data_IF_457717624001
#
_entry.id   IF_457717624001
#
_cell.length_a   1.000
_cell.length_b   1.000
_cell.length_c   1.000
_cell.angle_alpha   90.00
_cell.angle_beta   90.00
_cell.angle_gamma   90.00
#
_symmetry.space_group_name_H-M   'P 1'
#
loop_
_entity.id
_entity.type
_entity.pdbx_description
1 polymer ?
#
# COMPACT_ATOMS: atom_id res chain seq x y z
N UNK A 1 -7.69 24.57 -19.72
CA UNK A 1 -8.21 23.58 -20.74
C UNK A 1 -7.23 22.48 -20.41
N UNK A 2 -5.86 22.94 -20.93
CA UNK A 2 -5.09 21.79 -21.20
C UNK A 2 -4.34 21.17 -20.09
N UNK A 3 -4.49 21.93 -18.76
CA UNK A 3 -4.19 20.84 -17.67
C UNK A 3 -4.60 19.56 -17.23
N UNK A 4 -6.37 19.87 -18.02
CA UNK A 4 -7.42 18.29 -17.78
C UNK A 4 -7.00 17.42 -18.92
N UNK A 5 -6.45 17.81 -20.00
CA UNK A 5 -6.16 16.92 -20.78
C UNK A 5 -4.68 15.85 -20.49
N UNK A 6 -3.90 16.81 -20.16
CA UNK A 6 -2.87 16.03 -19.52
C UNK A 6 -3.02 15.17 -17.92
N UNK A 7 -3.72 16.06 -17.47
CA UNK A 7 -4.37 14.71 -16.08
C UNK A 7 -5.02 13.44 -16.63
N UNK A 8 -6.17 13.27 -17.96
CA UNK A 8 -6.87 12.59 -18.24
C UNK A 8 -5.70 11.43 -19.00
N UNK A 9 -4.55 12.02 -19.72
CA UNK A 9 -3.62 11.17 -20.50
C UNK A 9 -3.22 10.82 -19.52
N UNK A 10 -2.10 11.52 -17.60
CA UNK A 10 -1.83 10.79 -16.87
C UNK A 10 -2.38 9.73 -16.17
N UNK A 11 -3.16 9.53 -16.29
CA UNK A 11 -4.86 8.68 -15.60
C UNK A 11 -5.25 7.76 -16.65
N UNK A 12 -4.98 7.84 -17.90
CA UNK A 12 -4.98 6.92 -18.74
C UNK A 12 -4.19 5.47 -18.49
N UNK A 13 -5.12 3.85 -18.26
CA UNK A 13 -4.64 3.13 -17.69
C UNK A 13 -3.89 2.53 -19.11
N UNK A 14 -2.85 2.28 -19.22
CA UNK A 14 -1.92 1.82 -19.97
C UNK A 14 -0.59 0.02 -18.98
N UNK A 15 -0.93 -0.36 -20.01
CA UNK A 15 -0.58 -1.97 -19.71
C UNK A 15 0.58 -1.82 -18.89
N UNK A 16 1.68 -1.14 -19.28
CA UNK A 16 3.03 -0.67 -18.49
C UNK A 16 3.01 -0.28 -17.16
N UNK A 17 1.30 0.80 -16.91
CA UNK A 17 1.24 1.22 -15.95
C UNK A 17 0.94 0.24 -14.61
N UNK A 18 0.04 -0.88 -15.33
CA UNK A 18 -0.55 -1.91 -14.48
C UNK A 18 0.65 -2.91 -13.87
N UNK A 19 1.32 -3.11 -15.14
CA UNK A 19 2.56 -3.74 -14.83
C UNK A 19 3.57 -3.36 -13.40
N UNK A 20 4.00 -2.26 -13.87
CA UNK A 20 4.57 -1.56 -12.51
C UNK A 20 3.75 -1.33 -11.08
N UNK A 21 2.59 -1.65 -10.90
CA UNK A 21 1.68 -1.59 -10.06
C UNK A 21 1.72 -2.46 -9.56
N UNK A 22 1.20 -3.69 -10.01
CA UNK A 22 1.66 -5.07 -9.54
C UNK A 22 3.03 -5.25 -8.94
N UNK A 23 3.89 -4.80 -9.55
CA UNK A 23 5.42 -4.96 -8.79
C UNK A 23 5.56 -4.14 -7.50
N UNK A 24 5.19 -2.87 -7.50
CA UNK A 24 5.67 -2.33 -6.71
C UNK A 24 4.40 -2.80 -5.38
N UNK A 25 3.19 -2.70 -5.75
CA UNK A 25 2.43 -3.94 -4.54
C UNK A 25 2.40 -4.88 -4.37
N UNK A 26 3.27 -5.72 -4.80
CA UNK A 26 3.63 -6.88 -4.52
C UNK A 26 5.13 -6.86 -3.54
N UNK A 27 6.10 -6.22 -4.01
CA UNK A 27 7.12 -5.72 -2.93
C UNK A 27 6.40 -5.21 -1.92
N UNK A 28 5.41 -4.14 -1.48
CA UNK A 28 4.72 -3.42 -0.43
C UNK A 28 4.28 -4.72 0.47
N UNK A 29 4.01 -5.56 0.42
CA UNK A 29 3.82 -6.85 0.71
C UNK A 29 4.18 -6.88 1.55
N UNK A 30 5.07 -7.69 0.59
CA UNK A 30 6.88 -8.12 0.94
C UNK A 30 6.86 -7.91 2.58
N UNK A 31 7.12 -6.08 2.74
CA UNK A 31 7.38 -5.47 3.86
C UNK A 31 6.98 -5.89 4.93
N UNK A 32 7.30 -6.57 5.60
CA UNK A 32 7.03 -6.99 7.16
C UNK A 32 7.74 -6.06 8.19
N UNK A 33 6.98 -5.56 8.80
CA UNK A 33 7.12 -4.74 10.10
C UNK A 33 6.69 -5.54 11.56
N UNK A 34 7.82 -5.79 12.29
CA UNK A 34 7.39 -6.29 13.71
C UNK A 34 7.18 -4.80 14.51
N UNK A 35 5.77 -4.95 15.09
CA UNK A 35 5.41 -4.25 15.80
C UNK A 35 5.82 -4.14 17.15
N UNK A 36 6.23 -3.12 17.72
CA UNK A 36 6.89 -3.41 19.16
C UNK A 36 5.86 -3.74 20.08
N UNK A 37 5.83 -5.05 20.72
CA UNK A 37 5.37 -5.77 22.04
C UNK A 37 4.70 -4.12 22.58
N UNK A 38 3.39 -4.16 22.84
CA UNK A 38 2.84 -3.45 23.95
C UNK A 38 2.80 -3.49 25.10
N UNK A 39 3.97 -3.88 25.66
CA UNK A 39 4.34 -4.53 27.35
C UNK A 39 2.87 -2.87 27.96
N UNK A 40 1.91 -3.03 28.24
CA UNK A 40 1.64 -1.73 28.73
C UNK A 40 -0.01 -2.30 29.43
N UNK A 41 -0.64 -3.38 29.36
CA UNK A 41 -1.69 -4.29 29.66
C UNK A 41 -1.37 -5.31 30.26
N UNK A 42 -0.45 -6.12 31.48
CA UNK A 42 -0.92 -7.25 31.74
C UNK A 42 -0.94 -8.46 30.96
N UNK A 43 -1.23 -8.68 30.12
CA UNK A 43 -1.07 -9.89 29.08
C UNK A 43 -0.15 -9.74 28.48
N UNK A 44 0.88 -11.15 28.51
CA UNK A 44 2.10 -11.34 28.06
C UNK A 44 1.38 -12.43 26.41
N UNK A 45 1.48 -11.54 25.61
CA UNK A 45 1.07 -12.18 24.31
C UNK A 45 2.39 -12.30 23.73
N UNK A 46 2.56 -13.95 23.59
CA UNK A 46 3.91 -14.45 22.74
C UNK A 46 3.51 -14.37 21.57
N UNK A 47 2.16 -13.87 21.01
CA UNK A 47 2.52 -13.88 19.48
C UNK A 47 3.00 -12.23 19.35
N UNK A 48 3.63 -12.86 17.95
CA UNK A 48 4.50 -11.46 17.01
C UNK A 48 2.61 -10.81 16.48
N UNK A 49 3.37 -9.72 16.74
CA UNK A 49 2.30 -8.88 15.86
C UNK A 49 2.74 -8.33 14.66
N UNK A 50 2.66 -8.81 13.85
CA UNK A 50 3.62 -8.36 12.11
C UNK A 50 2.41 -7.66 11.30
N UNK A 51 2.72 -7.00 11.35
CA UNK A 51 2.25 -5.96 10.12
C UNK A 51 2.78 -5.90 8.90
N UNK A 52 1.94 -5.84 7.42
CA UNK A 52 2.64 -5.84 6.34
C UNK A 52 2.25 -4.73 5.52
N UNK A 53 2.58 -4.24 4.12
CA UNK A 53 1.71 -3.28 3.43
C UNK A 53 2.74 -1.95 3.76
N UNK A 54 2.51 -0.96 2.88
CA UNK A 54 2.96 0.49 2.70
C UNK A 54 1.60 1.17 1.37
N UNK A 55 1.50 2.57 1.67
CA UNK A 55 1.61 2.89 3.01
C UNK A 55 1.31 3.10 3.91
N UNK A 56 -0.24 2.50 4.21
CA UNK A 56 -1.05 1.56 4.87
C UNK A 56 -1.26 0.36 5.22
N UNK A 57 -0.16 -0.15 6.48
CA UNK A 57 -0.02 -1.30 6.65
C UNK A 57 -1.07 -1.96 7.52
N UNK A 58 -1.68 -3.38 7.11
CA UNK A 58 -2.63 -4.65 7.85
C UNK A 58 -1.36 -5.14 8.81
N UNK A 59 -2.75 -5.79 9.76
CA UNK A 59 -2.15 -6.23 11.11
C UNK A 59 -2.50 -8.38 9.77
N UNK A 60 -1.28 -8.95 9.73
CA UNK A 60 -1.63 -10.05 8.97
C UNK A 60 -1.29 -11.45 10.16
N UNK A 61 -0.41 -11.14 11.18
CA UNK A 61 -0.37 -12.16 12.47
C UNK A 61 0.06 -11.64 13.53
N UNK A 62 -0.93 -12.07 14.99
CA UNK A 62 -0.85 -11.52 15.95
C UNK A 62 -1.69 -12.90 17.20
N UNK A 63 -2.29 -12.40 18.13
CA UNK A 63 -2.87 -13.04 19.01
C UNK A 63 -4.00 -12.97 18.92
N UNK A 64 -5.33 -14.21 18.68
CA UNK A 64 -6.27 -14.58 18.38
C UNK A 64 -7.13 -13.44 18.78
N UNK A 65 -7.95 -13.11 18.30
CA UNK A 65 -9.09 -11.86 17.80
C UNK A 65 -9.98 -11.83 19.01
N UNK A 66 -9.70 -12.61 20.16
CA UNK A 66 -10.77 -12.77 21.46
C UNK A 66 -9.58 -12.42 22.47
N UNK A 67 -8.29 -12.49 22.30
CA UNK A 67 -7.54 -12.85 24.17
C UNK A 67 -6.91 -11.11 23.58
N UNK A 68 -6.79 -10.39 22.51
CA UNK A 68 -6.19 -8.92 22.75
C UNK A 68 -6.86 -8.00 23.15
N UNK A 69 -7.97 -8.11 23.41
CA UNK A 69 -9.07 -7.08 23.53
C UNK A 69 -9.14 -5.61 22.51
N UNK A 70 -8.45 -6.17 21.54
CA UNK A 70 -8.61 -5.20 20.61
C UNK A 70 -9.48 -5.55 19.48
N UNK A 71 -10.38 -4.18 19.37
CA UNK A 71 -11.63 -3.81 18.60
C UNK A 71 -11.20 -4.43 17.12
N UNK A 72 -11.86 -5.54 16.64
CA UNK A 72 -11.63 -5.40 15.16
C UNK A 72 -11.77 -4.12 14.61
N UNK A 73 -10.62 -3.92 13.94
CA UNK A 73 -11.25 -2.73 12.52
C UNK A 73 -11.86 -3.14 11.91
N UNK A 74 -13.04 -3.15 11.90
CA UNK A 74 -14.32 -3.30 10.79
C UNK A 74 -14.15 -4.00 9.78
N UNK A 75 -14.29 -4.90 9.35
CA UNK A 75 -14.62 -5.59 7.93
C UNK A 75 -14.26 -4.33 6.64
N UNK A 76 -15.09 -3.34 6.77
CA UNK A 76 -15.32 -2.44 6.05
C UNK A 76 -13.19 -1.48 5.55
N UNK A 77 -12.97 -1.36 7.02
CA UNK A 77 -11.68 -0.42 7.08
C UNK A 77 -10.49 -0.81 6.58
N UNK A 78 -10.33 -2.49 6.54
CA UNK A 78 -9.33 -3.15 6.11
C UNK A 78 -9.38 -3.13 4.40
N UNK A 79 -10.86 -2.87 3.96
CA UNK A 79 -10.95 -3.08 2.31
C UNK A 79 -10.80 -1.46 2.29
N UNK A 80 -10.70 -0.27 3.10
CA UNK A 80 -10.86 0.92 2.94
C UNK A 80 -9.28 1.29 2.14
N UNK A 81 -8.12 0.84 3.51
CA UNK A 81 -6.72 0.89 3.20
C UNK A 81 -6.42 0.08 1.99
N UNK A 82 -6.83 -1.14 2.11
CA UNK A 82 -6.28 -1.83 1.01
C UNK A 82 -6.59 -0.57 -0.90
N UNK A 83 -7.68 -0.07 -0.80
CA UNK A 83 -8.22 0.67 -1.91
C UNK A 83 -7.46 1.84 -1.97
N UNK A 84 -7.11 2.37 -0.91
CA UNK A 84 -6.11 3.64 -0.68
C UNK A 84 -5.02 3.41 -1.51
N UNK A 85 -4.68 2.03 -0.59
CA UNK A 85 -3.19 1.61 -1.19
C UNK A 85 -2.53 1.31 -3.00
N UNK A 86 -4.22 0.60 -3.06
CA UNK A 86 -4.05 0.16 -4.47
C UNK A 86 -3.78 1.66 -5.33
N UNK A 87 -4.73 2.62 -5.10
CA UNK A 87 -4.86 4.43 -5.70
C UNK A 87 -3.23 4.82 -5.47
N UNK A 88 -2.78 4.42 -4.07
CA UNK A 88 -1.26 5.48 -3.91
C UNK A 88 -0.15 4.61 -5.31
N UNK A 89 -0.84 3.40 -5.23
CA UNK A 89 0.74 2.70 -6.64
C UNK A 89 0.25 2.92 -7.24
N UNK A 90 -0.97 3.06 -7.89
CA UNK A 90 -1.20 3.53 -8.76
C UNK A 90 -0.58 4.61 -9.57
N UNK A 91 -0.69 5.41 -9.06
CA UNK A 91 -0.48 7.57 -8.97
C UNK A 91 1.28 6.72 -9.54
N UNK A 92 1.72 6.16 -8.46
CA UNK A 92 3.38 5.84 -8.20
C UNK A 92 3.51 5.43 -10.00
N UNK A 93 3.44 4.79 -9.88
CA UNK A 93 3.51 3.77 -11.31
C UNK A 93 3.10 4.76 -12.11
N UNK A 94 1.87 5.64 -12.77
CA UNK A 94 1.75 6.52 -13.21
C UNK A 94 2.96 7.77 -13.65
N UNK A 95 3.62 8.75 -12.48
CA UNK A 95 4.68 9.12 -12.22
C UNK A 95 5.97 8.48 -12.86
N UNK A 96 6.20 6.91 -12.15
CA UNK A 96 7.18 6.31 -13.21
C UNK A 96 7.45 5.80 -14.00
N UNK A 97 6.16 6.48 -15.25
CA UNK A 97 6.40 5.59 -16.79
C UNK A 97 6.18 7.34 -17.10
N UNK A 98 5.71 8.51 -16.34
CA UNK A 98 6.00 9.79 -16.27
C UNK A 98 7.22 10.52 -16.67
N UNK A 99 7.40 10.68 -15.85
CA UNK A 99 9.08 10.53 -15.74
C UNK A 99 10.00 9.77 -16.99
N UNK A 100 10.20 8.68 -16.69
CA UNK A 100 10.74 7.66 -18.12
C UNK A 100 10.50 8.46 -19.19
N UNK A 101 8.93 8.88 -20.03
CA UNK A 101 9.27 9.29 -21.05
C UNK A 101 9.63 10.59 -21.36
N UNK A 102 9.52 11.60 -20.34
CA UNK A 102 10.12 12.56 -20.42
C UNK A 102 11.84 12.80 -20.50
N UNK A 103 12.12 11.68 -19.61
CA UNK A 103 13.78 11.46 -20.35
C UNK A 103 14.57 11.19 -20.80
N UNK A 104 13.76 10.17 -21.33
CA UNK A 104 13.58 9.38 -22.33
C UNK A 104 13.67 10.02 -24.29
N UNK A 105 12.81 11.19 -23.72
CA UNK A 105 12.18 12.29 -25.31
C UNK A 105 13.69 13.55 -25.13
N UNK A 106 14.22 13.50 -23.75
CA UNK A 106 15.69 14.36 -24.20
C UNK A 106 16.63 13.75 -24.19
N UNK A 107 17.10 12.90 -24.29
CA UNK A 107 17.91 12.26 -25.00
C UNK A 107 18.33 12.24 -26.17
N UNK A 108 16.90 12.26 -27.16
CA UNK A 108 16.76 12.08 -28.38
C UNK A 108 16.47 14.09 -29.39
#
# INVERSE_FOLDING_TARGET
>A
MLIVESLKQFLKPELRKVLILIIFFSLSLLYKWDLPRLMNIGIVNDAPNIARGLPLPFITEGCNFVECGYFPLPFPYLQIFLIIDIIFWYLISCLVIFTWDKIKNKNK
#
